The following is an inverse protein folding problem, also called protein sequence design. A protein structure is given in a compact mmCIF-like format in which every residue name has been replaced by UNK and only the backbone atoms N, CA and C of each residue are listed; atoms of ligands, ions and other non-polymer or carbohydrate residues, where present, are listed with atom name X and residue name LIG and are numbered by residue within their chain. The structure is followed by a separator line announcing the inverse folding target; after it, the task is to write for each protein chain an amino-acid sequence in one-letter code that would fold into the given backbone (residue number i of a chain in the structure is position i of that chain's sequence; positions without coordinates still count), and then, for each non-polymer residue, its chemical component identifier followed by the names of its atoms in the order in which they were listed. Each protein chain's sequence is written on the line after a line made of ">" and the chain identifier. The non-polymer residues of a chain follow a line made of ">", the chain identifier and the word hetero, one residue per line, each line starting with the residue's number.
data_IF_159187149056
#
_entry.id   IF_159187149056
#
_cell.length_a   1.000
_cell.length_b   1.000
_cell.length_c   1.000
_cell.angle_alpha   90.00
_cell.angle_beta   90.00
_cell.angle_gamma   90.00
#
_symmetry.space_group_name_H-M   'P 1'
#
loop_
_entity.id
_entity.type
_entity.pdbx_description
1 polymer ?
#
# COMPACT_ATOMS: atom_id res chain seq x y z
N UNK A 1 -9.20 -8.84 -6.48
CA UNK A 1 -8.39 -8.10 -6.19
C UNK A 1 -7.67 -7.82 -7.58
N UNK A 2 -7.16 -6.79 -7.35
CA UNK A 2 -6.52 -5.80 -8.30
C UNK A 2 -4.63 -5.55 -7.57
N UNK A 3 -3.97 -6.90 -8.38
CA UNK A 3 -2.71 -6.77 -7.75
C UNK A 3 -1.75 -5.81 -8.18
N UNK A 4 -1.00 -5.21 -7.02
CA UNK A 4 -0.09 -3.82 -7.04
C UNK A 4 0.99 -4.03 -8.38
N UNK A 5 0.72 -2.92 -9.43
CA UNK A 5 1.94 -3.09 -9.81
C UNK A 5 3.59 -2.85 -9.48
N UNK A 6 4.43 -3.34 -10.44
CA UNK A 6 5.54 -2.82 -10.08
C UNK A 6 6.09 -1.91 -9.82
N UNK A 7 5.60 -0.67 -10.08
CA UNK A 7 5.56 0.70 -9.72
C UNK A 7 5.35 0.79 -8.27
N UNK A 8 3.73 0.16 -8.13
CA UNK A 8 3.18 0.79 -6.72
C UNK A 8 3.80 0.12 -5.81
N UNK A 9 4.71 -1.40 -5.87
CA UNK A 9 5.70 -2.06 -5.28
C UNK A 9 6.57 -1.30 -5.14
N UNK A 10 7.51 -0.71 -5.88
CA UNK A 10 9.01 -0.01 -5.83
C UNK A 10 8.46 1.02 -5.33
N UNK A 11 7.20 1.72 -4.84
CA UNK A 11 7.38 3.09 -4.27
C UNK A 11 6.90 2.73 -2.83
N UNK A 12 5.85 1.74 -2.31
CA UNK A 12 5.29 1.26 -1.11
C UNK A 12 6.85 0.60 -0.79
N UNK A 13 8.11 0.37 -1.22
CA UNK A 13 9.21 -0.72 -0.48
C UNK A 13 9.95 0.97 -0.35
N UNK A 14 10.60 2.12 -1.58
CA UNK A 14 10.97 2.99 -0.92
C UNK A 14 10.68 3.71 0.22
N UNK A 15 8.94 3.93 0.21
CA UNK A 15 8.65 4.44 1.30
C UNK A 15 8.71 3.86 2.66
N UNK A 16 8.70 2.76 2.70
CA UNK A 16 8.11 1.87 3.61
C UNK A 16 9.90 1.48 4.27
N UNK A 17 10.68 1.46 3.41
CA UNK A 17 12.18 1.40 4.43
C UNK A 17 12.53 2.83 4.99
N UNK A 18 12.26 3.97 4.25
CA UNK A 18 12.62 5.04 4.67
C UNK A 18 11.35 5.69 5.95
N UNK A 19 10.86 5.38 6.27
CA UNK A 19 9.02 5.62 7.64
C UNK A 19 8.80 4.41 7.68
N UNK A 20 9.31 3.55 7.11
CA UNK A 20 8.70 1.84 7.79
C UNK A 20 6.83 2.34 8.94
N UNK A 21 6.89 2.50 10.13
CA UNK A 21 5.52 2.10 10.96
C UNK A 21 5.15 4.05 11.31
N UNK A 22 6.61 5.00 11.04
CA UNK A 22 6.50 6.33 11.41
C UNK A 22 5.73 6.97 10.40
N UNK A 23 4.86 8.25 11.41
CA UNK A 23 4.24 8.99 10.43
C UNK A 23 5.22 9.60 9.20
N UNK A 24 4.59 10.21 8.28
CA UNK A 24 4.81 11.31 7.22
C UNK A 24 4.36 12.07 6.56
N UNK A 25 4.91 13.15 6.05
CA UNK A 25 3.89 13.90 5.23
C UNK A 25 3.95 13.52 3.65
N UNK A 26 3.09 14.25 3.11
CA UNK A 26 3.30 14.37 1.53
C UNK A 26 4.41 15.34 1.12
N UNK A 27 5.37 15.98 1.83
CA UNK A 27 6.29 16.90 1.35
C UNK A 27 7.50 15.59 1.37
N UNK A 28 7.50 15.13 2.84
CA UNK A 28 8.54 13.83 2.73
C UNK A 28 8.40 12.94 1.88
N UNK A 29 7.25 12.27 1.28
CA UNK A 29 6.82 11.65 0.71
C UNK A 29 7.59 11.74 -0.49
N UNK A 30 7.47 13.08 -1.21
CA UNK A 30 7.77 13.46 -2.12
C UNK A 30 9.21 13.90 -2.44
N UNK A 31 9.81 14.67 -1.53
CA UNK A 31 11.78 14.29 -1.27
C UNK A 31 12.36 13.04 -1.31
N UNK A 32 11.20 12.05 -0.98
CA UNK A 32 11.90 10.72 -0.52
C UNK A 32 12.01 10.23 -2.12
N UNK A 33 11.05 10.63 -3.04
CA UNK A 33 10.63 9.71 -3.89
C UNK A 33 10.64 10.77 -5.24
N UNK A 34 11.22 11.80 -5.60
CA UNK A 34 11.36 12.99 -6.67
C UNK A 34 12.69 12.30 -7.11
N UNK A 35 13.80 11.82 -6.68
CA UNK A 35 15.12 11.26 -7.32
C UNK A 35 14.76 10.22 -8.57
N UNK A 36 13.28 9.35 -8.71
CA UNK A 36 13.03 8.53 -8.96
C UNK A 36 11.97 8.44 -10.47
N UNK A 37 10.85 9.58 -9.95
CA UNK A 37 9.47 9.71 -10.01
C UNK A 37 9.12 10.87 -10.33
N UNK A 38 8.49 11.32 -11.01
CA UNK A 38 7.92 12.45 -11.26
C UNK A 38 6.75 13.02 -9.83
N UNK A 39 6.42 14.35 -9.53
CA UNK A 39 5.64 14.51 -9.34
C UNK A 39 4.52 14.21 -9.12
N UNK A 40 3.51 13.81 -10.53
CA UNK A 40 2.34 13.65 -10.82
C UNK A 40 2.28 12.31 -10.35
N UNK A 41 3.30 11.51 -10.99
CA UNK A 41 3.63 9.97 -10.85
C UNK A 41 3.31 9.56 -8.62
N UNK A 42 4.10 10.33 -8.34
CA UNK A 42 4.14 10.28 -6.82
C UNK A 42 2.69 10.36 -6.28
N UNK A 43 2.18 12.00 -6.40
CA UNK A 43 0.84 12.10 -5.65
C UNK A 43 -0.47 10.80 -6.57
N UNK A 44 -0.56 10.61 -7.69
CA UNK A 44 -1.45 9.59 -8.49
C UNK A 44 -1.25 8.23 -7.29
N UNK A 45 -0.03 7.98 -7.45
CA UNK A 45 0.54 6.63 -6.58
C UNK A 45 -0.22 6.73 -5.21
N UNK A 46 0.44 7.68 -4.41
CA UNK A 46 0.27 7.67 -2.89
C UNK A 46 -1.80 7.93 -2.61
N UNK A 47 -2.30 8.66 -3.47
CA UNK A 47 -3.87 8.30 -3.54
C UNK A 47 -4.35 7.48 -3.72
N UNK A 48 -3.66 6.51 -4.85
CA UNK A 48 -4.33 4.73 -5.02
C UNK A 48 -3.89 4.02 -3.94
N UNK A 49 -2.98 4.37 -3.17
CA UNK A 49 -2.65 3.29 -2.03
C UNK A 49 -3.81 3.88 -1.22
N UNK A 50 -3.78 4.93 -0.58
CA UNK A 50 -4.61 5.00 0.28
C UNK A 50 -6.20 4.78 -0.39
N UNK A 51 -6.27 4.59 -1.43
CA UNK A 51 -7.57 4.07 -1.71
C UNK A 51 -7.48 2.25 -1.43
N UNK A 52 -6.34 2.01 -1.69
CA UNK A 52 -5.73 0.69 -1.51
C UNK A 52 -6.28 -0.18 -0.05
N UNK A 53 -5.90 0.90 0.95
CA UNK A 53 -5.39 0.68 2.30
C UNK A 53 -4.16 0.51 2.70
N UNK A 54 -3.53 0.61 1.88
CA UNK A 54 -1.75 0.35 1.76
C UNK A 54 -0.82 1.96 2.42
N UNK A 55 -1.75 2.75 2.41
CA UNK A 55 -1.31 3.52 3.33
C UNK A 55 -2.60 4.46 4.28
N UNK A 56 -2.43 5.19 5.53
CA UNK A 56 -4.18 5.44 6.21
C UNK A 56 -3.76 7.01 6.71
N UNK A 57 -4.34 7.51 6.31
CA UNK A 57 -4.42 8.83 6.93
C UNK A 57 -4.79 9.51 8.22
N UNK A 58 -3.72 9.59 8.95
CA UNK A 58 -3.77 9.55 10.64
C UNK A 58 -4.71 10.77 10.42
N UNK A 59 -4.68 11.93 10.52
CA UNK A 59 -4.84 13.77 9.81
C UNK A 59 -4.75 13.99 8.53
N UNK A 60 -5.05 15.65 8.89
CA UNK A 60 -4.93 15.97 7.46
C UNK A 60 -3.45 16.32 7.23
N UNK A 61 -2.33 16.46 7.50
CA UNK A 61 -1.01 15.96 7.26
C UNK A 61 -0.61 15.17 7.36
N UNK A 62 -0.78 14.30 8.11
CA UNK A 62 0.08 13.08 8.58
C UNK A 62 -0.82 11.99 7.95
N UNK A 63 0.47 10.67 7.39
CA UNK A 63 -0.42 9.60 7.07
C UNK A 63 0.67 8.33 7.13
N UNK A 64 0.50 7.07 7.27
CA UNK A 64 1.03 5.79 7.76
C UNK A 64 1.17 5.04 7.08
N UNK A 65 1.97 4.30 6.67
CA UNK A 65 2.21 3.12 5.48
C UNK A 65 1.39 1.56 6.96
N UNK A 66 0.86 0.90 6.32
CA UNK A 66 0.45 -0.28 6.36
C UNK A 66 1.60 -1.21 6.30
N UNK A 67 1.75 -2.30 7.33
CA UNK A 67 3.17 -3.02 7.06
C UNK A 67 2.33 -4.21 5.54
N UNK A 68 3.32 -5.09 4.58
CA UNK A 68 3.26 -5.65 3.87
C UNK A 68 1.86 -6.78 4.31
N UNK A 69 2.47 -7.38 5.18
CA UNK A 69 1.98 -8.79 5.77
C UNK A 69 -0.13 -8.05 6.14
N UNK A 70 0.02 -7.14 6.81
CA UNK A 70 -1.51 -6.90 7.41
C UNK A 70 -2.41 -6.46 6.05
N UNK A 71 -1.11 -5.68 5.06
CA UNK A 71 -1.79 -5.47 4.02
C UNK A 71 -2.46 -6.56 3.35
N UNK A 72 -1.72 -7.52 2.96
CA UNK A 72 -1.83 -9.00 2.36
C UNK A 72 -2.99 -9.63 3.38
N UNK A 73 -2.80 -9.65 4.24
CA UNK A 73 -3.89 -10.54 5.47
C UNK A 73 -5.68 -9.66 4.75
N UNK A 74 -5.50 -8.55 4.87
CA UNK A 74 -7.30 -7.92 4.65
C UNK A 74 -7.55 -8.23 3.49
N UNK A 75 -6.56 -8.40 2.48
CA UNK A 75 -7.02 -7.93 1.25
C UNK A 75 -7.45 -9.46 0.44
N UNK A 76 -6.40 -10.23 0.81
CA UNK A 76 -6.87 -12.12 0.47
C UNK A 76 -7.30 -12.89 1.32
N UNK A 77 -8.28 -12.28 2.51
CA UNK A 77 -8.87 -12.58 3.30
C UNK A 77 -10.54 -13.29 2.42
N UNK A 78 -11.28 -12.43 1.65
CA UNK A 78 -12.27 -12.95 0.81
C UNK A 78 -11.80 -14.18 -0.27
N UNK A 79 -9.95 -13.83 -0.82
CA UNK A 79 -9.59 -15.20 -1.39
C UNK A 79 -9.76 -16.27 -0.98
N UNK A 80 -9.07 -16.57 0.44
CA UNK A 80 -8.79 -17.62 0.86
C UNK A 80 -10.00 -18.12 1.42
N UNK A 81 -11.00 -17.64 2.07
CA UNK A 81 -12.03 -17.65 2.52
C UNK A 81 -13.24 -18.81 1.49
N UNK A 82 -13.04 -17.94 0.14
CA UNK A 82 -13.57 -18.75 -1.09
C UNK A 82 -13.22 -19.96 -1.66
N UNK A 83 -11.47 -20.20 -1.12
CA UNK A 83 -10.67 -21.35 -1.80
C UNK A 83 -11.07 -22.42 -0.66
N UNK A 84 -10.91 -22.44 0.86
CA UNK A 84 -11.55 -22.74 1.89
C UNK A 84 -12.95 -23.46 1.49
N UNK A 85 -14.02 -23.19 0.99
CA UNK A 85 -15.28 -23.34 0.57
C UNK A 85 -15.41 -24.23 -0.66
N UNK A 86 -14.75 -24.06 -1.66
CA UNK A 86 -14.07 -24.93 -2.76
C UNK A 86 -13.69 -26.32 -2.40
N UNK A 87 -13.11 -26.17 -1.63
CA UNK A 87 -11.92 -27.05 -1.23
C UNK A 87 -12.86 -28.39 -0.33
N UNK A 88 -13.86 -27.65 0.67
CA UNK A 88 -14.65 -28.60 1.19
C UNK A 88 -16.17 -29.15 0.58
N UNK A 89 -15.94 -28.75 -1.04
CA UNK A 89 -17.12 -29.23 -1.70
C UNK A 89 -16.71 -30.47 -2.75
N UNK A 90 -15.17 -30.04 -2.67
CA UNK A 90 -14.94 -31.33 -3.65
C UNK A 90 -14.32 -32.54 -2.44
N UNK A 91 -14.16 -32.33 -1.67
CA UNK A 91 -14.24 -33.69 -0.44
C UNK A 91 -15.18 -34.24 0.01
#
# INVERSE_FOLDING_TARGET
>A
MRWLKKREIVIYYLLYRKFRNDKFNIGLALDTLSPYFSKKVIKNTLKYMVKLGLIVKVNELEYRLISFDEYLSIVSYEYLKRRLTLHHKTQ
#
